data_IF_318550264287
#
_entry.id   IF_318550264287
#
_cell.length_a   1.000
_cell.length_b   1.000
_cell.length_c   1.000
_cell.angle_alpha   90.00
_cell.angle_beta   90.00
_cell.angle_gamma   90.00
#
_symmetry.space_group_name_H-M   'P 1'
#
loop_
_entity.id
_entity.type
_entity.pdbx_description
1 polymer ?
#
# COMPACT_ATOMS: atom_id res chain seq x y z
N UNK A 1 29.55 -23.58 -53.19
CA UNK A 1 28.52 -22.98 -52.01
C UNK A 1 29.13 -21.60 -51.43
N UNK A 2 29.08 -20.57 -51.50
CA UNK A 2 29.92 -19.54 -50.70
C UNK A 2 28.56 -19.13 -49.50
N UNK A 3 29.09 -18.91 -48.38
CA UNK A 3 28.49 -18.74 -47.13
C UNK A 3 28.58 -17.46 -46.99
N UNK A 4 28.13 -16.11 -47.80
CA UNK A 4 27.93 -14.86 -47.08
C UNK A 4 27.91 -15.08 -45.35
N UNK A 5 29.27 -14.34 -45.19
CA UNK A 5 28.95 -13.56 -43.54
C UNK A 5 28.03 -12.35 -43.72
N UNK A 6 27.44 -12.05 -42.83
CA UNK A 6 26.37 -10.62 -42.77
C UNK A 6 26.85 -10.18 -41.31
N UNK A 7 27.74 -9.36 -41.93
CA UNK A 7 28.80 -8.53 -40.65
C UNK A 7 27.44 -7.45 -40.50
N UNK A 8 26.85 -7.11 -39.29
CA UNK A 8 26.16 -6.62 -38.38
C UNK A 8 27.19 -5.47 -37.97
N UNK A 9 27.01 -4.21 -38.14
CA UNK A 9 27.72 -3.41 -37.90
C UNK A 9 26.93 -2.85 -37.01
N UNK A 10 27.58 -2.24 -35.46
CA UNK A 10 27.16 -2.09 -34.24
C UNK A 10 26.93 -0.62 -34.63
N UNK A 11 25.41 -0.63 -34.48
CA UNK A 11 24.72 0.97 -34.26
C UNK A 11 25.28 1.79 -32.98
N UNK A 12 25.73 2.66 -33.42
CA UNK A 12 26.25 3.68 -32.13
C UNK A 12 25.15 4.13 -31.67
N UNK A 13 24.67 4.03 -30.70
CA UNK A 13 23.78 4.44 -29.92
C UNK A 13 24.28 6.08 -29.74
N UNK A 14 23.89 7.08 -30.26
CA UNK A 14 24.36 8.66 -30.12
C UNK A 14 23.65 8.69 -28.90
N UNK A 15 24.63 9.46 -27.72
CA UNK A 15 24.44 9.62 -26.54
C UNK A 15 23.72 11.24 -26.34
N UNK A 16 22.49 10.66 -26.44
CA UNK A 16 21.62 12.06 -26.76
C UNK A 16 21.78 12.94 -25.16
N UNK A 17 21.94 13.77 -25.21
CA UNK A 17 22.16 15.31 -23.82
C UNK A 17 20.92 14.97 -22.93
N UNK A 18 21.41 14.05 -21.29
CA UNK A 18 20.07 13.95 -20.90
C UNK A 18 19.90 15.40 -20.44
N UNK A 19 18.68 15.32 -21.01
CA UNK A 19 17.75 16.36 -20.15
C UNK A 19 17.83 16.65 -19.09
N UNK A 20 18.60 18.15 -18.09
CA UNK A 20 18.79 17.92 -16.65
C UNK A 20 17.30 17.64 -16.25
N UNK A 21 17.27 16.98 -15.46
CA UNK A 21 15.93 16.01 -14.68
C UNK A 21 15.32 17.44 -14.09
N UNK A 22 14.15 17.69 -14.48
CA UNK A 22 13.06 18.58 -13.44
C UNK A 22 13.20 18.21 -12.18
N UNK A 23 13.34 19.12 -11.29
CA UNK A 23 12.90 18.64 -9.73
C UNK A 23 11.63 19.46 -9.31
N UNK A 24 11.03 18.70 -8.92
CA UNK A 24 9.77 19.53 -8.17
C UNK A 24 10.14 19.23 -6.51
N UNK A 25 9.59 20.59 -5.71
CA UNK A 25 9.42 20.54 -3.94
C UNK A 25 7.85 20.15 -3.95
N UNK A 26 7.82 18.72 -2.64
CA UNK A 26 6.70 18.93 -2.68
C UNK A 26 6.64 19.00 -1.11
N UNK A 27 5.45 19.10 -0.37
CA UNK A 27 5.28 19.68 0.89
C UNK A 27 4.15 18.32 1.33
N UNK A 28 4.30 17.40 2.26
CA UNK A 28 3.21 16.52 3.02
C UNK A 28 3.31 16.45 4.59
N UNK A 29 2.17 16.07 5.29
CA UNK A 29 2.75 15.20 6.47
C UNK A 29 2.88 13.21 6.20
N UNK A 30 4.09 13.63 6.59
CA UNK A 30 3.98 11.72 7.12
C UNK A 30 4.61 11.36 8.36
N UNK A 31 3.27 10.54 9.20
CA UNK A 31 3.30 9.70 9.74
C UNK A 31 2.99 10.88 11.07
N UNK A 32 2.65 11.94 10.64
CA UNK A 32 2.16 13.24 11.44
C UNK A 32 3.65 14.28 11.86
N UNK A 33 4.59 13.84 11.46
CA UNK A 33 5.56 14.97 10.76
C UNK A 33 5.43 15.36 9.52
N UNK A 34 6.07 16.88 9.26
CA UNK A 34 5.84 17.53 7.84
C UNK A 34 7.23 17.34 7.19
N UNK A 35 6.81 16.69 5.69
CA UNK A 35 8.61 16.74 5.18
C UNK A 35 8.11 17.23 3.94
N UNK A 36 9.66 18.15 3.78
CA UNK A 36 9.44 18.51 2.26
C UNK A 36 10.46 17.69 1.64
N UNK A 37 10.42 17.47 0.54
CA UNK A 37 10.91 16.76 -0.61
C UNK A 37 11.53 17.47 -2.23
N UNK A 38 12.75 17.68 -2.38
CA UNK A 38 12.84 17.66 -3.65
C UNK A 38 13.19 16.06 -4.52
N UNK A 39 12.44 16.16 -5.89
CA UNK A 39 12.72 15.39 -6.28
C UNK A 39 11.91 15.08 -7.53
N UNK A 40 12.40 14.30 -8.74
CA UNK A 40 12.37 13.89 -10.07
C UNK A 40 10.60 13.74 -9.79
N UNK A 41 9.74 14.34 -11.17
CA UNK A 41 8.49 14.32 -10.32
C UNK A 41 7.71 12.94 -11.11
N UNK A 42 8.51 12.58 -11.66
CA UNK A 42 7.93 10.67 -12.16
C UNK A 42 7.65 10.24 -11.27
N UNK A 43 8.81 10.48 -9.98
CA UNK A 43 9.22 9.78 -8.32
C UNK A 43 7.92 8.96 -7.58
N UNK A 44 8.07 7.58 -7.46
CA UNK A 44 7.03 7.39 -6.79
C UNK A 44 7.09 7.77 -5.47
N UNK A 45 5.56 7.32 -4.84
CA UNK A 45 5.67 7.38 -2.90
C UNK A 45 6.48 6.24 -2.64
N UNK A 46 6.05 5.15 -3.12
CA UNK A 46 7.08 4.11 -2.74
C UNK A 46 8.74 4.58 -2.88
N UNK A 47 9.02 4.97 -3.86
CA UNK A 47 10.49 5.62 -3.60
C UNK A 47 11.25 6.59 -3.02
N UNK A 48 9.79 7.45 -2.86
CA UNK A 48 10.38 8.81 -2.29
C UNK A 48 10.03 7.74 -0.17
N UNK A 49 9.58 7.26 -0.05
CA UNK A 49 9.55 6.58 1.55
C UNK A 49 10.46 6.06 1.66
N UNK A 50 10.97 4.45 0.63
CA UNK A 50 12.61 3.64 0.54
C UNK A 50 13.66 4.30 0.48
N UNK A 51 13.88 5.24 -0.36
CA UNK A 51 15.40 5.66 -1.30
C UNK A 51 15.28 6.95 -0.27
N UNK A 52 14.58 7.76 -0.24
CA UNK A 52 14.64 9.22 0.41
C UNK A 52 14.69 9.28 1.47
N UNK A 53 13.54 8.84 2.26
CA UNK A 53 13.42 9.08 3.91
C UNK A 53 13.68 7.48 4.18
N UNK A 54 14.20 6.35 3.79
CA UNK A 54 14.77 5.30 4.35
C UNK A 54 13.78 4.67 5.43
N UNK A 55 12.22 4.98 5.32
CA UNK A 55 10.92 3.93 5.18
C UNK A 55 10.84 2.62 4.78
N UNK A 56 11.37 1.81 5.05
CA UNK A 56 11.11 0.50 4.50
C UNK A 56 10.41 -0.63 4.83
N UNK A 57 9.65 -0.10 5.46
CA UNK A 57 8.51 -0.75 6.01
C UNK A 57 7.80 -0.87 4.73
N UNK A 58 7.34 0.04 4.09
CA UNK A 58 6.21 -0.11 2.87
C UNK A 58 7.59 -0.97 1.26
N UNK A 59 6.72 -2.26 1.56
CA UNK A 59 7.29 -2.81 0.48
C UNK A 59 7.56 -2.91 -1.15
N UNK A 60 8.20 -3.21 -1.97
CA UNK A 60 8.06 -2.67 -3.42
C UNK A 60 8.35 -4.21 -3.34
N UNK A 61 7.00 -5.10 -4.36
CA UNK A 61 6.53 -6.25 -4.14
C UNK A 61 6.87 -6.14 -6.12
N UNK A 62 5.46 -6.04 -6.85
CA UNK A 62 5.14 -5.70 -8.04
C UNK A 62 5.71 -4.81 -8.63
N UNK A 63 5.45 -3.43 -7.97
CA UNK A 63 6.19 -2.41 -8.64
C UNK A 63 5.36 -1.83 -9.55
N UNK A 64 3.78 -2.41 -9.67
CA UNK A 64 2.83 -2.12 -11.03
C UNK A 64 1.14 -2.16 -10.36
N UNK A 65 1.10 -2.15 -8.76
CA UNK A 65 -0.28 -2.44 -8.32
C UNK A 65 -1.01 -3.61 -7.83
N UNK A 66 -0.36 -4.36 -8.88
CA UNK A 66 -1.01 -5.98 -8.40
C UNK A 66 -1.02 -6.08 -6.86
N UNK A 67 0.29 -6.27 -6.13
CA UNK A 67 0.20 -7.52 -5.41
C UNK A 67 -0.43 -6.59 -3.70
N UNK A 68 -0.30 -5.01 -3.83
CA UNK A 68 -0.66 -4.70 -2.34
C UNK A 68 0.24 -4.44 -1.71
N UNK A 69 1.44 -5.09 -1.51
CA UNK A 69 2.77 -5.13 -0.43
C UNK A 69 3.12 -3.29 -0.27
N UNK A 70 2.81 -2.72 -1.44
CA UNK A 70 3.09 -1.52 -0.94
C UNK A 70 1.89 -0.34 -0.49
N UNK A 71 1.41 -0.77 0.44
CA UNK A 71 -0.25 -0.28 0.73
C UNK A 71 0.40 0.85 1.47
N UNK A 72 -0.23 2.18 1.56
CA UNK A 72 -0.32 3.62 2.58
C UNK A 72 -1.29 3.72 2.47
N UNK A 73 -1.72 4.78 3.61
CA UNK A 73 -3.16 5.83 3.46
C UNK A 73 -2.77 6.98 2.96
N UNK A 74 -3.42 7.56 2.38
CA UNK A 74 -2.93 8.77 2.04
C UNK A 74 -4.46 9.79 2.15
N UNK A 75 -4.45 10.25 3.16
CA UNK A 75 -5.61 10.82 3.55
C UNK A 75 -6.67 10.12 4.11
N UNK A 76 -6.47 9.08 4.88
CA UNK A 76 -7.10 8.18 5.45
C UNK A 76 -7.67 6.82 4.62
N UNK A 77 -7.10 7.39 3.34
CA UNK A 77 -7.49 6.14 1.95
C UNK A 77 -6.23 5.33 1.72
N UNK A 78 -6.89 3.90 1.75
CA UNK A 78 -5.43 2.84 0.83
C UNK A 78 -5.46 3.15 -0.47
N UNK A 79 -3.73 3.41 -0.58
CA UNK A 79 -3.11 3.19 -2.08
C UNK A 79 -2.42 2.28 -2.11
N UNK A 80 -2.28 1.97 -3.73
CA UNK A 80 -1.13 1.64 -3.57
C UNK A 80 0.38 2.50 -4.15
N UNK A 81 1.35 2.90 -3.22
CA UNK A 81 2.15 3.63 -3.33
C UNK A 81 3.49 3.60 -4.50
N UNK A 82 3.29 1.94 -5.53
CA UNK A 82 4.45 2.40 -6.44
C UNK A 82 3.24 3.18 -7.80
N UNK A 83 1.69 3.14 -7.56
CA UNK A 83 1.09 3.83 -8.61
C UNK A 83 1.21 5.57 -7.99
N UNK A 84 1.71 6.19 -6.46
CA UNK A 84 0.83 7.34 -6.76
C UNK A 84 2.34 7.74 -6.90
N UNK A 85 2.54 9.18 -7.78
CA UNK A 85 3.51 10.26 -7.91
C UNK A 85 3.64 10.96 -6.30
N UNK A 86 4.35 11.19 -5.97
CA UNK A 86 5.10 11.60 -5.01
C UNK A 86 4.94 13.17 -4.91
N UNK A 87 4.77 13.74 -6.73
CA UNK A 87 4.92 15.20 -6.95
C UNK A 87 3.55 15.34 -7.06
N UNK A 88 2.52 14.38 -6.25
CA UNK A 88 0.87 14.60 -6.26
C UNK A 88 0.34 15.16 -5.26
N UNK A 89 1.30 14.76 -3.86
CA UNK A 89 0.55 14.86 -2.34
C UNK A 89 1.09 16.35 -1.53
N UNK A 90 1.37 17.17 -2.44
CA UNK A 90 1.09 18.24 -1.63
C UNK A 90 0.30 18.62 -0.70
N UNK A 91 0.32 19.07 0.69
CA UNK A 91 -0.64 19.43 1.22
C UNK A 91 -0.99 18.10 2.13
N UNK A 92 -0.83 16.60 1.32
CA UNK A 92 -1.50 15.56 2.04
C UNK A 92 -1.14 15.46 2.98
N UNK A 93 -1.84 13.93 3.62
CA UNK A 93 -1.30 13.20 5.05
C UNK A 93 -1.44 11.77 4.62
N UNK A 94 0.07 11.25 4.77
CA UNK A 94 0.58 9.79 4.44
C UNK A 94 1.16 9.46 5.73
N UNK A 95 0.18 8.01 5.92
CA UNK A 95 0.68 6.91 6.91
C UNK A 95 1.31 6.00 6.48
N UNK A 96 2.73 5.96 6.44
CA UNK A 96 2.94 4.27 6.15
C UNK A 96 2.56 3.34 7.77
N UNK A 97 3.72 2.33 7.58
CA UNK A 97 3.36 1.10 8.34
C UNK A 97 4.83 1.82 10.20
N UNK A 98 5.25 2.45 9.68
CA UNK A 98 6.08 2.65 10.56
C UNK A 98 4.98 3.79 11.61
N UNK A 99 3.84 4.59 11.06
CA UNK A 99 3.44 5.72 11.83
C UNK A 99 2.55 5.32 12.44
N UNK A 100 2.17 3.86 12.16
CA UNK A 100 1.06 2.81 13.41
C UNK A 100 1.18 2.64 14.61
N UNK A 101 2.13 2.26 14.61
CA UNK A 101 2.61 2.15 16.21
C UNK A 101 3.63 2.97 16.79
N UNK A 102 3.47 4.23 18.10
CA UNK A 102 4.02 4.90 18.43
C UNK A 102 4.68 4.42 19.84
N UNK A 103 4.11 4.49 20.93
CA UNK A 103 4.55 3.86 21.99
C UNK A 103 3.76 2.57 22.10
N UNK A 104 2.76 1.74 21.67
CA UNK A 104 2.59 0.53 21.71
C UNK A 104 1.99 0.01 20.14
N UNK A 105 1.89 -1.30 19.70
CA UNK A 105 1.09 -1.67 19.03
C UNK A 105 -0.04 -1.15 18.70
N UNK A 106 -0.78 -1.10 17.49
CA UNK A 106 -1.90 -1.08 17.26
C UNK A 106 -3.11 -2.12 17.71
N UNK A 107 -4.43 -1.72 17.88
CA UNK A 107 -4.91 -3.24 17.68
C UNK A 107 -4.93 -4.36 16.81
N UNK A 108 -4.95 -3.99 15.93
CA UNK A 108 -4.69 -4.62 14.59
C UNK A 108 -3.08 -5.44 14.08
N UNK A 109 -2.11 -4.21 14.70
CA UNK A 109 -0.80 -5.27 14.97
C UNK A 109 -0.73 -6.20 15.89
N UNK A 110 -1.02 -6.37 17.05
CA UNK A 110 -1.09 -7.02 18.12
C UNK A 110 -2.08 -8.46 17.58
N UNK A 111 -3.48 -7.83 16.82
CA UNK A 111 -3.50 -9.32 16.31
C UNK A 111 -3.29 -10.27 15.65
N UNK A 112 -2.25 -9.81 14.39
CA UNK A 112 -1.69 -10.20 13.69
C UNK A 112 -0.77 -11.23 14.65
N UNK A 113 0.05 -10.54 15.14
CA UNK A 113 1.13 -11.54 16.18
C UNK A 113 -0.05 -12.50 16.69
N UNK A 114 -1.31 -12.37 17.30
CA UNK A 114 -1.59 -13.03 18.85
C UNK A 114 -2.48 -14.54 17.13
N UNK A 115 -2.68 -13.78 16.38
CA UNK A 115 -2.95 -15.15 14.82
C UNK A 115 -2.09 -15.52 14.02
N UNK A 116 -0.69 -15.73 14.29
CA UNK A 116 0.38 -15.63 13.49
C UNK A 116 -0.15 -15.16 11.95
N UNK A 117 -0.56 -14.31 11.78
CA UNK A 117 -1.29 -13.70 10.25
C UNK A 117 -0.30 -13.39 8.99
N UNK A 118 1.13 -13.80 9.30
CA UNK A 118 2.16 -13.79 8.69
C UNK A 118 3.19 -14.68 8.43
N UNK A 119 3.74 -14.72 7.74
CA UNK A 119 4.99 -15.57 7.65
C UNK A 119 6.06 -14.97 7.42
N UNK A 120 6.70 -15.09 6.09
CA UNK A 120 7.58 -14.36 5.35
C UNK A 120 7.62 -12.81 6.24
N UNK A 121 6.26 -12.48 6.52
CA UNK A 121 6.31 -11.13 6.72
C UNK A 121 6.44 -9.90 5.57
N UNK A 122 6.62 -10.11 4.52
CA UNK A 122 6.89 -9.32 3.42
C UNK A 122 5.89 -8.36 2.75
N UNK A 123 4.39 -8.87 2.66
CA UNK A 123 3.73 -8.39 2.38
C UNK A 123 2.45 -7.67 4.23
N UNK A 124 2.63 -8.12 4.89
CA UNK A 124 2.41 -7.51 6.44
C UNK A 124 1.77 -5.91 6.28
N UNK A 125 3.11 -5.09 6.29
CA UNK A 125 3.04 -4.02 6.44
C UNK A 125 1.85 -3.21 5.72
N UNK A 126 1.96 -3.77 4.17
CA UNK A 126 0.90 -3.57 3.28
C UNK A 126 -0.83 -4.45 3.70
N UNK A 127 -1.19 -5.36 4.56
CA UNK A 127 -2.07 -6.52 4.54
C UNK A 127 -2.55 -4.83 5.86
N UNK A 128 -1.38 -5.15 7.11
CA UNK A 128 -2.06 -4.51 8.10
C UNK A 128 -2.80 -2.78 7.80
N UNK A 129 -2.01 -1.93 6.89
CA UNK A 129 -2.27 -0.81 6.34
C UNK A 129 -3.89 -0.76 5.80
N UNK A 130 -4.08 -1.97 5.16
CA UNK A 130 -5.68 -2.52 4.23
C UNK A 130 -6.29 -2.66 5.18
N UNK A 131 -5.84 -3.13 6.38
CA UNK A 131 -7.36 -3.46 7.93
C UNK A 131 -7.47 -2.43 8.29
N UNK A 132 -6.42 -1.31 8.68
CA UNK A 132 -6.67 0.39 8.98
C UNK A 132 -8.38 0.36 8.03
N UNK A 133 -7.77 0.70 7.10
CA UNK A 133 -8.55 1.27 5.84
C UNK A 133 -9.72 0.56 6.12
N UNK A 134 -9.70 -0.64 5.96
CA UNK A 134 -10.90 -1.76 5.96
C UNK A 134 -12.00 -1.01 6.92
N UNK A 135 -11.44 -1.20 8.37
CA UNK A 135 -12.24 -1.15 9.19
C UNK A 135 -12.57 0.13 9.65
N UNK A 136 -11.85 1.50 8.78
CA UNK A 136 -12.61 2.90 8.74
C UNK A 136 -13.69 2.84 7.93
N UNK A 137 -13.40 2.34 7.15
CA UNK A 137 -14.61 1.85 5.64
C UNK A 137 -15.68 1.60 5.96
N UNK A 138 -15.86 0.31 6.91
CA UNK A 138 -16.82 -0.67 7.59
C UNK A 138 -17.85 0.50 8.29
N UNK A 139 -16.88 1.06 8.94
CA UNK A 139 -17.77 2.29 10.29
C UNK A 139 -18.56 3.05 9.56
N UNK A 140 -17.73 3.29 8.23
CA UNK A 140 -17.97 4.46 7.25
C UNK A 140 -19.58 4.20 6.76
N UNK A 141 -19.41 2.50 7.00
CA UNK A 141 -21.03 2.35 5.95
C UNK A 141 -20.75 2.24 4.10
N UNK A 142 -19.30 2.15 3.94
CA UNK A 142 -18.81 2.59 2.77
C UNK A 142 -18.99 0.89 2.02
N UNK A 143 -19.77 0.44 0.51
CA UNK A 143 -20.08 -0.24 0.70
C UNK A 143 -18.89 -1.26 0.03
N UNK A 144 -18.95 -2.79 -0.20
CA UNK A 144 -18.36 -3.55 -1.17
C UNK A 144 -18.68 -4.14 -2.06
N UNK A 145 -18.28 -5.31 -3.11
CA UNK A 145 -18.32 -5.86 -4.33
C UNK A 145 -19.66 -6.94 -3.69
N UNK A 146 -19.65 -7.14 -2.59
CA UNK A 146 -20.00 -8.21 -1.67
C UNK A 146 -21.45 -7.90 -0.72
N UNK A 147 -21.57 -6.19 -0.69
CA UNK A 147 -22.64 -5.71 -0.07
C UNK A 147 -23.67 -5.79 -0.65
N UNK A 148 -24.64 -6.63 -0.19
CA UNK A 148 -26.12 -7.34 -0.78
C UNK A 148 -27.47 -5.97 -0.96
N UNK A 149 -27.18 -4.98 -0.13
CA UNK A 149 -27.79 -3.82 -0.16
C UNK A 149 -27.52 -2.36 0.05
N UNK A 150 -27.47 -1.64 -0.92
CA UNK A 150 -26.34 -0.63 -1.43
C UNK A 150 -26.89 0.71 -0.57
N UNK A 151 -27.91 0.51 -0.30
CA UNK A 151 -28.95 1.73 0.35
C UNK A 151 -29.14 1.53 1.76
N UNK A 152 -28.70 0.54 2.65
CA UNK A 152 -28.28 0.48 3.89
C UNK A 152 -27.77 1.57 4.36
N UNK A 153 -28.11 2.04 5.43
CA UNK A 153 -27.41 3.38 6.55
C UNK A 153 -26.43 2.38 7.72
N UNK A 154 -25.48 3.42 8.00
CA UNK A 154 -24.79 3.03 8.99
C UNK A 154 -23.37 2.47 8.47
N UNK A 155 -22.94 1.73 9.75
CA UNK A 155 -21.88 0.74 9.52
C UNK A 155 -21.70 -0.91 8.85
N UNK A 156 -21.33 -1.50 8.09
CA UNK A 156 -21.22 -2.62 7.33
C UNK A 156 -20.89 -3.94 8.52
N UNK A 157 -21.23 -4.49 8.53
CA UNK A 157 -21.37 -5.81 9.01
C UNK A 157 -19.84 -6.69 8.66
N UNK A 158 -18.91 -6.82 9.35
CA UNK A 158 -17.72 -7.04 9.24
C UNK A 158 -17.92 -8.87 9.19
N UNK A 159 -18.82 -9.51 7.97
CA UNK A 159 -18.63 -10.93 8.04
C UNK A 159 -17.14 -11.23 7.10
N UNK A 160 -17.26 -12.28 7.23
CA UNK A 160 -15.79 -12.98 6.52
C UNK A 160 -15.27 -13.12 5.04
N UNK A 161 -16.88 -12.55 4.59
CA UNK A 161 -16.58 -12.95 3.17
C UNK A 161 -16.53 -11.11 2.63
N UNK A 162 -17.07 -10.10 3.71
CA UNK A 162 -16.29 -8.76 3.44
C UNK A 162 -15.38 -8.39 3.71
N UNK A 163 -14.75 -9.04 4.95
CA UNK A 163 -13.34 -9.21 5.13
C UNK A 163 -12.48 -9.35 4.11
N UNK A 164 -12.67 -10.85 3.53
CA UNK A 164 -11.96 -11.23 2.16
C UNK A 164 -12.38 -10.36 1.02
N UNK A 165 -13.33 -10.00 0.76
CA UNK A 165 -13.45 -9.21 -0.23
C UNK A 165 -12.48 -7.58 -0.01
N UNK A 166 -12.78 -7.20 1.05
CA UNK A 166 -12.02 -5.98 0.90
C UNK A 166 -10.23 -5.74 1.24
N UNK A 167 -9.63 -7.37 1.59
CA UNK A 167 -8.50 -7.44 1.74
C UNK A 167 -7.65 -8.13 0.03
N UNK A 168 -9.21 -8.59 -0.80
CA UNK A 168 -8.60 -9.17 -2.10
C UNK A 168 -7.25 -7.97 -2.70
N UNK A 169 -7.18 -7.17 -2.80
CA UNK A 169 -6.11 -6.27 -2.74
C UNK A 169 -4.59 -6.50 -2.98
N UNK A 170 -4.69 -7.14 -1.23
CA UNK A 170 -3.66 -7.73 -0.84
C UNK A 170 -2.83 -9.26 -0.68
N UNK A 171 -1.61 -9.37 -1.58
CA UNK A 171 -1.66 -10.66 -1.95
C UNK A 171 -0.53 -11.33 -0.84
N UNK A 172 -0.08 -12.02 -0.25
CA UNK A 172 0.38 -13.15 0.58
C UNK A 172 0.83 -14.20 -0.03
N UNK A 173 2.31 -14.17 -0.65
CA UNK A 173 2.72 -15.28 -1.08
C UNK A 173 2.58 -16.99 -0.35
N UNK A 174 2.35 -16.86 0.85
CA UNK A 174 2.81 -17.75 1.65
C UNK A 174 1.26 -18.30 2.35
N UNK A 175 0.08 -17.47 1.74
CA UNK A 175 -1.19 -18.05 1.93
C UNK A 175 -1.37 -18.15 3.39
N UNK A 176 -1.25 -16.71 3.90
CA UNK A 176 -1.62 -16.28 5.96
C UNK A 176 -3.18 -15.82 5.52
N UNK A 177 -4.05 -16.07 4.83
CA UNK A 177 -5.15 -15.33 4.74
C UNK A 177 -5.96 -15.49 5.60
N UNK A 178 -6.32 -16.84 6.50
CA UNK A 178 -7.17 -17.28 7.31
C UNK A 178 -6.69 -16.98 8.58
N UNK A 179 -5.75 -17.06 8.97
CA UNK A 179 -4.91 -15.99 10.44
C UNK A 179 -5.41 -14.40 9.57
N UNK A 180 -5.02 -14.12 8.65
CA UNK A 180 -5.46 -12.38 8.31
C UNK A 180 -6.62 -12.25 8.64
N UNK A 181 -7.73 -13.00 8.23
CA UNK A 181 -9.19 -13.16 8.46
C UNK A 181 -9.58 -12.90 9.31
N UNK A 182 -9.04 -13.70 10.73
CA UNK A 182 -8.97 -13.97 11.77
C UNK A 182 -8.38 -12.51 12.67
N UNK A 183 -7.11 -12.03 12.58
CA UNK A 183 -7.11 -10.99 12.71
C UNK A 183 -7.84 -9.58 12.89
N UNK A 184 -8.22 -9.57 11.80
CA UNK A 184 -9.06 -8.64 10.64
C UNK A 184 -10.49 -8.33 12.01
N UNK A 185 -11.17 -9.80 12.18
CA UNK A 185 -12.16 -9.92 12.57
C UNK A 185 -11.78 -9.54 14.58
N UNK A 186 -11.21 -10.42 14.87
CA UNK A 186 -10.19 -9.54 16.39
C UNK A 186 -9.97 -8.72 16.85
N UNK A 187 -9.27 -7.30 15.48
CA UNK A 187 -9.34 -5.87 15.78
C UNK A 187 -10.75 -5.49 15.52
N UNK A 188 -11.57 -5.70 14.65
CA UNK A 188 -13.16 -5.27 14.74
C UNK A 188 -13.74 -5.25 16.10
N UNK A 189 -13.17 -6.01 17.07
CA UNK A 189 -13.96 -6.79 18.29
C UNK A 189 -15.57 -7.08 17.92
N UNK A 190 -16.36 -7.73 18.91
CA UNK A 190 -17.77 -8.15 18.99
C UNK A 190 -18.35 -7.83 17.93
N UNK A 191 -19.00 -8.45 16.81
CA UNK A 191 -20.21 -7.81 16.23
C UNK A 191 -20.99 -6.88 16.79
N UNK A 192 -20.97 -5.82 16.48
CA UNK A 192 -22.34 -4.55 16.93
C UNK A 192 -23.77 -5.37 16.43
N UNK A 193 -24.37 -6.08 17.45
CA UNK A 193 -25.87 -6.05 17.19
C UNK A 193 -26.74 -4.32 17.01
N UNK A 194 -26.97 -4.52 16.27
CA UNK A 194 -27.82 -3.25 15.60
C UNK A 194 -28.97 -3.67 16.59
#
# INVERSE_FOLDING_TARGET
>A
MGLGTFGASPAAAADSPRAAASVVKVRFTLNGEAQELELDPRATLLDALRERLHLTGTKKGCDRGQCGACTVLVNGRRVNSCLTLAATLEGAGVMSIEGLARARLSPIQAAFLERDAFQCGYCTPGQILSCVALLDEAKRGVPSAVTADLHRKGPAALTDEEIRERMSGNICRCGAYVNIVAAVRDAAGPPRTA
#
